data_IF_440692808326
#
_entry.id   IF_440692808326
#
_cell.length_a   1.000
_cell.length_b   1.000
_cell.length_c   1.000
_cell.angle_alpha   90.00
_cell.angle_beta   90.00
_cell.angle_gamma   90.00
#
_symmetry.space_group_name_H-M   'P 1'
#
loop_
_entity.id
_entity.type
_entity.pdbx_description
1 polymer ?
#
# COMPACT_ATOMS: atom_id res chain seq x y z
N UNK A 1 -4.94 10.03 -12.13
CA UNK A 1 -3.72 9.84 -12.07
C UNK A 1 -2.57 9.37 -13.30
N UNK A 2 -3.35 9.04 -14.34
CA UNK A 2 -2.68 8.76 -15.31
C UNK A 2 -1.82 10.12 -16.17
N UNK A 3 -3.05 10.68 -16.55
CA UNK A 3 -2.22 12.30 -16.99
C UNK A 3 -1.50 13.28 -16.06
N UNK A 4 -2.04 12.93 -14.32
CA UNK A 4 -0.80 13.97 -13.63
C UNK A 4 0.46 13.54 -13.69
N UNK A 5 1.11 11.90 -13.91
CA UNK A 5 2.09 11.43 -13.89
C UNK A 5 2.59 11.79 -15.14
N UNK A 6 2.34 12.07 -16.24
CA UNK A 6 2.17 12.28 -17.46
C UNK A 6 2.98 13.58 -17.50
N UNK A 7 2.24 14.34 -17.11
CA UNK A 7 2.86 15.78 -16.67
C UNK A 7 3.79 16.17 -15.26
N UNK A 8 4.22 15.60 -15.06
CA UNK A 8 5.28 15.71 -13.78
C UNK A 8 4.67 15.86 -12.43
N UNK A 9 3.41 15.44 -12.35
CA UNK A 9 2.29 16.26 -10.88
C UNK A 9 2.85 14.79 -10.23
N UNK A 10 2.87 15.08 -8.60
CA UNK A 10 3.07 14.03 -7.83
C UNK A 10 1.73 13.37 -7.39
N UNK A 11 2.03 12.12 -7.47
CA UNK A 11 0.39 11.60 -6.73
C UNK A 11 0.79 10.20 -5.79
N UNK A 12 -0.16 10.43 -4.97
CA UNK A 12 0.02 9.97 -3.84
C UNK A 12 -1.03 8.58 -3.96
N UNK A 13 -1.09 7.73 -3.19
CA UNK A 13 -2.23 6.51 -2.76
C UNK A 13 -3.12 6.93 -1.35
N UNK A 14 -4.17 6.67 -1.39
CA UNK A 14 -4.80 6.36 -0.51
C UNK A 14 -6.22 5.77 -1.07
N UNK A 15 -7.04 5.25 0.19
CA UNK A 15 -8.37 4.30 0.01
C UNK A 15 -9.95 5.15 0.12
N UNK A 16 -9.10 6.11 0.75
CA UNK A 16 -10.59 6.61 1.40
C UNK A 16 -11.38 5.96 2.40
N UNK A 17 -10.90 5.12 3.31
CA UNK A 17 -11.48 4.39 4.48
C UNK A 17 -12.65 5.49 4.98
N UNK A 18 -13.73 3.89 5.09
CA UNK A 18 -15.13 4.33 5.48
C UNK A 18 -16.07 4.59 4.62
N UNK A 19 -16.07 4.76 3.00
CA UNK A 19 -17.01 4.57 2.53
C UNK A 19 -17.52 2.75 2.10
N UNK A 20 -18.21 2.74 1.41
CA UNK A 20 -19.03 1.12 0.96
C UNK A 20 -17.66 0.54 0.65
N UNK A 21 -18.12 -0.89 0.52
CA UNK A 21 -16.73 -1.59 -0.22
C UNK A 21 -14.97 -1.31 0.20
N UNK A 22 -14.90 -0.01 1.17
CA UNK A 22 -13.47 -0.11 1.16
C UNK A 22 -13.07 -0.14 2.99
N UNK A 23 -12.37 -1.18 2.90
CA UNK A 23 -12.13 -1.51 4.23
C UNK A 23 -11.00 -1.30 5.04
N UNK A 24 -10.33 -1.21 5.91
CA UNK A 24 -8.94 -0.58 6.28
C UNK A 24 -7.73 -1.67 6.22
N UNK A 25 -8.30 -2.78 5.88
CA UNK A 25 -7.17 -4.00 5.27
C UNK A 25 -7.12 -4.29 3.74
N UNK A 26 -7.54 -3.25 3.15
CA UNK A 26 -7.62 -3.67 1.98
C UNK A 26 -6.64 -2.64 0.86
N UNK A 27 -6.04 -2.01 1.57
CA UNK A 27 -5.07 -0.85 0.95
C UNK A 27 -4.35 -1.20 0.21
N UNK A 28 -3.65 -2.56 0.09
CA UNK A 28 -2.95 -3.22 -0.96
C UNK A 28 -3.95 -3.50 -2.43
N UNK A 29 -4.97 -2.67 -2.49
CA UNK A 29 -5.75 -3.11 -3.61
C UNK A 29 -5.88 -1.88 -4.78
N UNK A 30 -5.50 -0.44 -3.70
CA UNK A 30 -5.39 0.44 -4.61
C UNK A 30 -3.78 0.16 -4.74
N UNK A 31 -2.59 -0.02 -4.94
CA UNK A 31 -1.68 -0.59 -5.63
C UNK A 31 -1.71 -1.64 -6.71
N UNK A 32 -2.65 -2.13 -6.74
CA UNK A 32 -2.86 -3.50 -7.86
C UNK A 32 -3.96 -2.66 -8.81
N UNK A 33 -4.64 -1.55 -8.42
CA UNK A 33 -5.35 -0.93 -8.95
C UNK A 33 -4.72 0.25 -10.02
N UNK A 34 -3.55 1.05 -9.43
CA UNK A 34 -2.58 1.48 -9.97
C UNK A 34 -1.56 0.84 -11.13
N UNK A 35 -1.11 -0.05 -11.02
CA UNK A 35 -0.71 -0.99 -11.50
C UNK A 35 -1.14 -0.87 -12.62
N UNK A 36 -2.76 -1.93 -12.52
CA UNK A 36 -3.71 -2.09 -13.55
C UNK A 36 -4.14 -1.18 -14.73
N UNK A 37 -4.50 0.02 -13.99
CA UNK A 37 -5.39 1.19 -14.41
C UNK A 37 -4.76 2.25 -15.00
N UNK A 38 -3.53 2.51 -13.98
CA UNK A 38 -2.51 3.35 -14.43
C UNK A 38 -1.42 2.90 -15.85
N UNK A 39 -1.01 1.84 -15.08
CA UNK A 39 -0.31 1.14 -15.93
C UNK A 39 1.24 1.77 -15.45
N UNK A 40 1.63 2.16 -14.20
CA UNK A 40 3.39 1.70 -13.47
C UNK A 40 3.58 0.79 -13.31
N UNK A 41 4.53 0.47 -12.89
CA UNK A 41 5.48 -0.90 -12.29
C UNK A 41 4.93 -0.86 -10.96
N UNK A 42 5.33 -2.26 -10.98
CA UNK A 42 5.48 -2.90 -9.40
C UNK A 42 5.67 -2.08 -8.43
N UNK A 43 7.50 -1.54 -8.75
CA UNK A 43 8.20 -0.86 -7.80
C UNK A 43 7.48 0.68 -7.70
N UNK A 44 6.92 0.84 -8.67
CA UNK A 44 6.36 2.20 -8.40
C UNK A 44 5.35 2.86 -7.96
N UNK A 45 4.66 1.83 -7.98
CA UNK A 45 3.04 1.34 -7.11
C UNK A 45 3.74 1.13 -5.57
N UNK A 46 4.82 0.37 -5.47
CA UNK A 46 5.30 0.43 -4.07
C UNK A 46 5.99 1.67 -3.09
N UNK A 47 6.64 2.16 -4.16
CA UNK A 47 7.44 3.70 -3.73
C UNK A 47 6.34 4.77 -3.78
N UNK A 48 5.04 5.00 -4.70
CA UNK A 48 4.09 6.02 -4.32
C UNK A 48 3.44 5.72 -2.98
N UNK A 49 3.15 4.32 -2.44
CA UNK A 49 2.57 3.79 -1.45
C UNK A 49 3.21 4.62 -0.23
N UNK A 50 4.57 4.43 -0.20
CA UNK A 50 5.44 4.61 0.84
C UNK A 50 6.24 5.86 0.77
N UNK A 51 7.27 5.74 0.24
CA UNK A 51 8.13 7.42 0.44
C UNK A 51 7.71 8.52 -0.59
N UNK A 52 6.99 8.18 -1.68
CA UNK A 52 5.96 9.14 -2.43
C UNK A 52 5.02 9.87 -1.22
N UNK A 53 4.24 8.75 -0.87
CA UNK A 53 3.03 9.35 -0.03
C UNK A 53 3.59 10.18 1.17
N UNK A 54 4.18 9.46 1.96
CA UNK A 54 4.84 9.88 3.09
C UNK A 54 5.44 11.69 2.51
N UNK A 55 6.55 11.96 1.41
CA UNK A 55 6.67 13.14 1.46
C UNK A 55 5.67 13.83 1.14
N UNK A 56 4.39 13.69 0.40
CA UNK A 56 3.64 14.27 -0.23
C UNK A 56 2.53 14.69 1.35
N UNK A 57 2.94 13.73 2.73
CA UNK A 57 2.40 14.19 3.43
C UNK A 57 2.85 15.25 4.76
N UNK A 58 4.25 15.49 3.90
CA UNK A 58 4.91 16.09 4.97
C UNK A 58 6.13 15.66 6.32
N UNK A 59 5.93 14.00 6.19
CA UNK A 59 6.69 13.24 7.04
C UNK A 59 7.99 12.58 6.70
N UNK A 60 7.75 12.66 5.56
CA UNK A 60 8.97 11.94 4.73
C UNK A 60 10.47 11.80 5.59
N UNK A 61 10.74 12.65 6.19
CA UNK A 61 11.86 12.88 7.28
C UNK A 61 11.31 11.58 8.12
N UNK A 62 10.40 11.46 8.66
CA UNK A 62 9.98 10.74 9.81
C UNK A 62 9.58 9.06 9.44
N UNK A 63 9.39 8.73 8.21
CA UNK A 63 8.84 7.56 7.78
C UNK A 63 8.63 7.17 6.48
N UNK A 64 8.05 6.37 6.24
CA UNK A 64 8.25 5.81 4.27
C UNK A 64 9.22 5.27 3.46
N UNK A 65 10.44 5.56 4.17
CA UNK A 65 11.90 4.49 3.88
C UNK A 65 12.13 3.86 4.87
N UNK A 66 12.76 2.26 4.46
CA UNK A 66 13.87 2.23 5.54
C UNK A 66 15.11 2.72 6.03
N UNK A 67 15.18 3.30 6.60
CA UNK A 67 17.05 4.53 6.55
C UNK A 67 17.00 4.57 7.92
N UNK A 68 18.44 4.56 8.15
CA UNK A 68 18.65 4.88 10.01
C UNK A 68 18.40 6.47 10.30
N UNK A 69 17.67 6.28 11.51
CA UNK A 69 16.97 7.52 11.90
C UNK A 69 15.38 7.93 11.49
N UNK A 70 14.55 7.01 10.69
CA UNK A 70 13.47 6.93 10.98
C UNK A 70 12.74 6.05 12.12
N UNK A 71 11.68 6.48 11.88
CA UNK A 71 10.87 5.20 12.56
C UNK A 71 10.83 4.18 11.90
N UNK A 72 10.85 2.67 12.99
CA UNK A 72 10.83 1.78 12.55
C UNK A 72 9.30 1.08 12.00
N UNK A 73 8.79 1.17 10.58
CA UNK A 73 7.68 1.14 10.23
C UNK A 73 8.12 0.59 9.03
N UNK A 74 7.49 -1.20 9.12
CA UNK A 74 7.48 -1.92 8.00
C UNK A 74 6.55 -3.30 7.89
N UNK A 75 6.24 -3.80 6.80
CA UNK A 75 5.45 -4.92 7.04
C UNK A 75 6.33 -6.14 6.31
N UNK A 76 6.33 -7.45 6.24
CA UNK A 76 6.66 -8.23 5.89
C UNK A 76 6.16 -9.01 5.47
N UNK A 77 6.07 -9.80 4.34
CA UNK A 77 5.06 -10.51 3.31
C UNK A 77 5.74 -11.76 2.93
N UNK A 78 4.43 -13.00 2.78
CA UNK A 78 5.26 -14.32 2.79
C UNK A 78 5.71 -14.06 0.92
N UNK A 79 5.38 -13.17 -0.23
CA UNK A 79 6.15 -13.36 -1.13
C UNK A 79 6.70 -12.00 -1.60
N UNK A 80 7.26 -11.98 -2.86
CA UNK A 80 7.74 -10.88 -3.35
C UNK A 80 6.57 -10.05 -4.18
N UNK A 81 6.49 -8.83 -3.15
CA UNK A 81 5.82 -7.72 -3.84
C UNK A 81 6.07 -6.58 -5.37
N UNK A 82 7.32 -6.73 -5.11
CA UNK A 82 7.85 -6.67 -6.52
C UNK A 82 7.31 -7.38 -8.12
N UNK A 83 7.26 -8.98 -7.63
CA UNK A 83 7.25 -9.64 -8.38
C UNK A 83 5.39 -9.71 -8.79
N UNK A 84 4.79 -9.72 -7.64
CA UNK A 84 3.27 -9.46 -7.69
C UNK A 84 2.63 -8.87 -6.73
N UNK A 85 2.12 -7.24 -6.70
CA UNK A 85 1.62 -7.00 -5.76
C UNK A 85 0.44 -7.41 -4.80
N UNK A 86 -0.14 -8.56 -5.26
CA UNK A 86 -1.16 -9.77 -4.48
C UNK A 86 -0.52 -9.93 -3.15
N UNK A 87 0.85 -10.30 -3.32
CA UNK A 87 1.90 -10.54 -2.21
C UNK A 87 1.19 -9.92 -0.82
N UNK A 88 0.73 -8.53 -0.98
CA UNK A 88 -0.10 -7.48 -0.07
C UNK A 88 -0.37 -8.02 0.68
N UNK A 89 -1.47 -8.56 0.55
CA UNK A 89 -2.32 -9.40 1.03
C UNK A 89 -2.54 -9.85 2.23
N UNK A 90 -1.02 -10.74 1.88
CA UNK A 90 -0.59 -11.77 3.37
C UNK A 90 0.52 -10.89 3.57
N UNK A 91 0.62 -10.40 5.07
CA UNK A 91 1.40 -9.34 5.90
C UNK A 91 1.29 -10.76 6.73
N UNK A 92 2.86 -11.11 7.24
CA UNK A 92 3.51 -12.13 8.47
C UNK A 92 3.71 -11.16 9.45
N UNK A 93 3.84 -9.56 9.27
CA UNK A 93 4.57 -8.95 10.36
C UNK A 93 4.09 -8.07 9.95
N UNK A 94 4.03 -6.94 10.74
CA UNK A 94 3.80 -5.27 10.79
C UNK A 94 4.76 -4.95 11.88
N UNK A 95 5.51 -4.12 11.36
CA UNK A 95 6.24 -3.30 12.60
C UNK A 95 5.60 -1.80 12.78
N UNK A 96 4.82 -1.03 13.66
CA UNK A 96 4.58 0.67 13.47
C UNK A 96 5.64 0.90 14.58
N UNK A 97 6.48 1.97 14.43
CA UNK A 97 7.39 3.06 15.53
C UNK A 97 8.01 1.97 16.87
N UNK A 98 8.59 0.67 16.17
CA UNK A 98 9.00 -0.45 16.18
C UNK A 98 8.56 -1.14 17.28
N UNK A 99 7.03 -0.66 17.31
CA UNK A 99 6.34 -2.26 18.23
C UNK A 99 5.83 -3.07 17.07
N UNK A 100 6.21 -4.43 17.23
CA UNK A 100 6.26 -5.67 16.48
C UNK A 100 5.09 -6.06 16.74
N UNK A 101 4.26 -6.55 15.36
CA UNK A 101 3.09 -7.38 15.31
C UNK A 101 2.72 -7.94 14.58
N UNK A 102 3.14 -9.75 15.11
CA UNK A 102 3.34 -10.81 14.41
C UNK A 102 1.79 -11.15 14.10
N UNK A 103 1.86 -12.01 12.55
CA UNK A 103 0.61 -12.43 12.20
C UNK A 103 -0.58 -12.18 12.22
N UNK A 104 -0.60 -10.35 11.79
CA UNK A 104 -1.88 -9.41 12.61
C UNK A 104 -3.06 -10.38 11.96
N UNK A 105 -4.39 -10.37 12.62
CA UNK A 105 -5.04 -10.63 12.49
C UNK A 105 -6.10 -9.89 12.07
N UNK A 106 -7.07 -9.68 11.45
CA UNK A 106 -7.64 -9.35 10.33
C UNK A 106 -9.21 -9.75 10.61
N UNK A 107 -10.72 -9.43 10.68
CA UNK A 107 -11.84 -9.79 10.15
C UNK A 107 -12.25 -9.14 9.26
N UNK A 108 -12.11 -10.08 8.23
CA UNK A 108 -12.24 -10.41 6.85
C UNK A 108 -13.69 -10.31 6.33
N UNK A 109 -14.48 -9.47 5.53
CA UNK A 109 -15.51 -9.33 5.13
C UNK A 109 -15.29 -10.25 3.46
N UNK A 110 -15.76 -11.49 3.29
CA UNK A 110 -15.62 -11.97 2.44
C UNK A 110 -16.87 -11.89 1.50
N UNK A 111 -17.73 -11.11 1.51
CA UNK A 111 -18.61 -11.15 0.27
C UNK A 111 -17.94 -10.01 -0.43
N UNK A 112 -17.56 -9.07 0.17
CA UNK A 112 -16.77 -7.50 -0.28
C UNK A 112 -15.61 -7.97 -1.03
N UNK A 113 -14.58 -8.35 -0.56
CA UNK A 113 -13.52 -9.50 -1.16
C UNK A 113 -13.83 -9.77 -2.26
N UNK A 114 -14.45 -10.65 -2.24
CA UNK A 114 -15.12 -11.60 -3.89
C UNK A 114 -15.48 -10.49 -4.91
N UNK A 115 -16.74 -9.58 -4.08
CA UNK A 115 -16.69 -8.97 -5.35
C UNK A 115 -15.53 -7.97 -5.67
N UNK A 116 -14.86 -7.34 -5.01
CA UNK A 116 -13.27 -6.51 -5.77
C UNK A 116 -12.44 -7.53 -5.96
N UNK A 117 -12.33 -8.57 -5.71
CA UNK A 117 -11.81 -9.90 -6.46
C UNK A 117 -11.68 -9.11 -7.79
N UNK A 118 -12.93 -9.36 -8.38
CA UNK A 118 -13.34 -9.12 -10.11
C UNK A 118 -12.44 -7.95 -10.74
N UNK A 119 -12.07 -6.98 -9.89
CA UNK A 119 -11.51 -6.07 -10.37
C UNK A 119 -9.49 -6.06 -10.90
N UNK A 120 -9.44 -7.30 -9.44
CA UNK A 120 -7.87 -7.38 -9.64
C UNK A 120 -7.03 -7.85 -11.11
#
# INVERSE_FOLDING_TARGET
AKTALANGIPVGLGNDVGCPYITQYDFWRELCYFHKYVGVSNAFALYTATGRSAQMAGIGQETGTLEPGKAADLIVTAADPLADLRALRHVELVMSHGQLHRAPQVKHRKNVEAELDRFL
#
